data_IF_848685585826
#
_entry.id   IF_848685585826
#
_cell.length_a   1.000
_cell.length_b   1.000
_cell.length_c   1.000
_cell.angle_alpha   90.00
_cell.angle_beta   90.00
_cell.angle_gamma   90.00
#
_symmetry.space_group_name_H-M   'P 1'
#
loop_
_entity.id
_entity.type
_entity.pdbx_description
1 polymer ?
#
# COMPACT_ATOMS: atom_id res chain seq x y z
N UNK A 1 -1.15 26.57 -28.73
CA UNK A 1 -1.38 26.51 -26.99
C UNK A 1 0.21 26.60 -26.35
N UNK A 2 0.43 27.53 -25.24
CA UNK A 2 2.12 27.29 -25.20
C UNK A 2 1.78 26.27 -23.91
N UNK A 3 3.15 25.51 -24.37
CA UNK A 3 3.57 24.39 -23.96
C UNK A 3 4.48 24.91 -22.74
N UNK A 4 4.08 23.47 -21.22
CA UNK A 4 5.27 23.70 -20.30
C UNK A 4 4.68 24.08 -18.95
N UNK A 5 4.28 23.19 -18.54
CA UNK A 5 4.77 23.02 -16.99
C UNK A 5 4.85 21.61 -16.52
N UNK A 6 5.67 20.80 -16.66
CA UNK A 6 6.51 19.54 -16.23
C UNK A 6 6.58 19.68 -14.22
N UNK A 7 5.64 19.19 -14.28
CA UNK A 7 5.10 19.19 -12.63
C UNK A 7 6.57 17.50 -12.29
N UNK A 8 7.37 18.61 -12.12
CA UNK A 8 8.77 17.44 -11.44
C UNK A 8 7.93 17.28 -10.73
N UNK A 9 8.50 15.96 -10.28
CA UNK A 9 7.99 14.74 -9.15
C UNK A 9 8.64 15.13 -7.97
N UNK A 10 8.21 16.28 -6.89
CA UNK A 10 8.79 16.40 -5.59
C UNK A 10 8.78 15.34 -4.78
N UNK A 11 9.58 14.86 -4.09
CA UNK A 11 9.70 14.04 -2.44
C UNK A 11 9.48 15.13 -1.27
N UNK A 12 8.75 15.03 -0.71
CA UNK A 12 8.94 15.84 0.79
C UNK A 12 9.03 14.78 1.51
N UNK A 13 10.13 15.24 2.82
CA UNK A 13 11.19 14.39 3.50
C UNK A 13 11.27 15.23 5.03
N UNK A 14 10.86 14.89 6.43
CA UNK A 14 10.93 15.72 7.19
C UNK A 14 10.97 17.52 7.22
N UNK A 15 9.84 17.58 6.39
CA UNK A 15 9.43 18.84 6.20
C UNK A 15 10.25 19.63 4.80
N UNK A 16 11.06 19.28 4.00
CA UNK A 16 11.97 19.70 2.81
C UNK A 16 11.44 18.61 1.63
N UNK A 17 10.89 19.63 1.17
CA UNK A 17 10.64 19.35 -0.50
C UNK A 17 11.77 18.86 -1.34
N UNK A 18 12.09 18.06 -2.22
CA UNK A 18 13.17 17.97 -3.03
C UNK A 18 12.68 17.11 -3.71
N UNK A 19 13.09 18.14 -4.86
CA UNK A 19 12.75 18.09 -6.82
C UNK A 19 13.43 16.39 -6.94
N UNK A 20 12.44 15.64 -7.46
CA UNK A 20 12.88 14.12 -7.93
C UNK A 20 14.12 13.88 -8.86
N UNK A 21 14.11 14.69 -9.73
CA UNK A 21 15.10 14.96 -10.73
C UNK A 21 16.00 15.33 -10.42
N UNK A 22 16.69 16.10 -9.29
CA UNK A 22 18.18 16.59 -8.64
C UNK A 22 18.53 15.91 -7.80
N UNK A 23 17.43 14.40 -7.62
CA UNK A 23 18.11 13.62 -6.04
C UNK A 23 19.42 12.56 -7.05
N UNK A 24 19.90 11.87 -6.95
CA UNK A 24 21.35 11.54 -7.49
C UNK A 24 20.28 9.96 -8.03
N UNK A 25 20.82 9.82 -8.75
CA UNK A 25 20.52 8.35 -9.51
C UNK A 25 20.38 6.93 -8.10
N UNK A 26 21.23 7.01 -7.74
CA UNK A 26 21.01 6.06 -6.17
C UNK A 26 19.79 6.74 -5.53
N UNK A 27 19.00 7.59 -5.32
CA UNK A 27 18.53 7.85 -4.30
C UNK A 27 17.04 8.11 -5.03
N UNK A 28 17.22 8.02 -6.45
CA UNK A 28 16.01 7.83 -7.20
C UNK A 28 15.65 6.19 -7.65
N UNK A 29 16.67 5.69 -7.63
CA UNK A 29 16.38 4.43 -7.54
C UNK A 29 16.10 3.74 -6.21
N UNK A 30 16.20 4.19 -5.38
CA UNK A 30 15.72 3.54 -3.84
C UNK A 30 14.40 4.10 -3.45
N UNK A 31 14.09 5.21 -4.65
CA UNK A 31 13.02 6.06 -4.00
C UNK A 31 11.61 4.96 -4.94
N UNK A 32 11.97 4.37 -6.09
CA UNK A 32 11.19 3.36 -6.88
C UNK A 32 11.09 2.30 -5.86
N UNK A 33 12.14 1.80 -5.56
CA UNK A 33 11.91 0.33 -4.80
C UNK A 33 11.42 0.51 -3.58
N UNK A 34 11.17 1.62 -2.97
CA UNK A 34 9.92 1.67 -1.97
C UNK A 34 8.93 1.95 -2.44
N UNK A 35 8.30 2.48 -3.66
CA UNK A 35 7.73 2.71 -4.16
C UNK A 35 7.02 1.50 -4.58
N UNK A 36 7.53 0.86 -4.60
CA UNK A 36 7.28 -1.28 -5.99
C UNK A 36 6.91 -1.49 -4.02
N UNK A 37 7.75 -1.76 -3.41
CA UNK A 37 7.39 -2.40 -2.08
C UNK A 37 6.32 -1.47 -1.19
N UNK A 38 5.66 -0.21 -1.23
CA UNK A 38 4.04 -0.40 -0.78
C UNK A 38 3.26 -0.86 -1.20
N UNK A 39 3.56 -0.74 -2.69
CA UNK A 39 2.20 -1.44 -3.71
C UNK A 39 2.13 -2.37 -3.00
N UNK A 40 3.14 -3.50 -3.01
CA UNK A 40 3.23 -4.96 -2.85
C UNK A 40 2.64 -4.90 -1.33
N UNK A 41 3.20 -4.49 -0.35
CA UNK A 41 1.91 -3.76 0.79
C UNK A 41 0.64 -3.59 0.79
N UNK A 42 0.37 -2.80 0.27
CA UNK A 42 -1.29 -2.50 -0.35
C UNK A 42 -1.44 -3.98 -0.82
N UNK A 43 -1.28 -4.65 -1.78
CA UNK A 43 -1.37 -5.57 -2.48
C UNK A 43 -2.05 -6.54 -1.26
N UNK A 44 -1.09 -6.74 -0.47
CA UNK A 44 -1.16 -7.92 0.43
C UNK A 44 -2.07 -7.37 2.05
N UNK A 45 -2.09 -6.27 1.80
CA UNK A 45 -3.22 -5.97 2.66
C UNK A 45 -4.14 -6.67 2.72
N UNK A 46 -4.71 -6.19 0.90
CA UNK A 46 -6.04 -6.10 0.57
C UNK A 46 -6.47 -8.31 0.67
N UNK A 47 -5.64 -8.70 0.34
CA UNK A 47 -5.40 -10.06 0.62
C UNK A 47 -5.97 -10.84 1.95
N UNK A 48 -5.24 -9.98 2.76
CA UNK A 48 -5.39 -10.41 4.31
C UNK A 48 -6.85 -10.00 4.99
N UNK A 49 -7.45 -8.69 4.54
CA UNK A 49 -8.47 -8.33 4.58
C UNK A 49 -9.75 -9.48 3.83
N UNK A 50 -9.58 -9.90 2.55
CA UNK A 50 -10.48 -10.80 2.03
C UNK A 50 -10.48 -12.05 3.09
N UNK A 51 -8.85 -12.55 3.15
CA UNK A 51 -8.78 -14.16 4.00
C UNK A 51 -9.78 -14.01 5.45
N UNK A 52 -9.27 -12.75 6.23
CA UNK A 52 -10.09 -11.38 7.23
C UNK A 52 -11.75 -12.06 7.31
N UNK A 53 -11.91 -11.56 6.39
CA UNK A 53 -13.70 -11.39 5.90
C UNK A 53 -14.21 -13.48 5.38
N UNK A 54 -13.67 -14.26 4.94
CA UNK A 54 -13.67 -15.53 5.10
C UNK A 54 -13.74 -16.15 6.75
N UNK A 55 -12.23 -16.15 7.18
CA UNK A 55 -12.17 -16.67 8.44
C UNK A 55 -13.57 -16.04 9.31
N UNK A 56 -14.35 -14.82 9.10
CA UNK A 56 -15.33 -14.67 10.79
C UNK A 56 -16.00 -15.03 9.93
N UNK A 57 -16.66 -15.22 8.30
CA UNK A 57 -17.80 -16.17 7.96
C UNK A 57 -17.55 -17.44 8.40
N UNK A 58 -16.71 -18.40 8.17
CA UNK A 58 -16.63 -19.56 8.78
C UNK A 58 -16.33 -19.87 10.22
N UNK A 59 -16.34 -18.93 11.17
CA UNK A 59 -16.35 -19.09 12.35
C UNK A 59 -17.82 -18.58 12.74
N UNK A 60 -18.26 -17.94 12.17
CA UNK A 60 -19.82 -17.77 12.64
C UNK A 60 -20.83 -19.03 11.72
N UNK A 61 -20.38 -19.87 11.25
CA UNK A 61 -20.80 -20.88 10.53
C UNK A 61 -20.97 -21.90 11.39
N UNK A 62 -19.54 -21.82 12.01
CA UNK A 62 -19.13 -23.02 12.90
C UNK A 62 -19.51 -22.84 13.61
N UNK A 63 -19.80 -21.63 14.78
CA UNK A 63 -20.49 -21.73 16.05
C UNK A 63 -22.31 -22.03 15.91
N UNK A 64 -22.87 -21.63 14.57
CA UNK A 64 -24.24 -22.44 14.16
C UNK A 64 -24.21 -24.24 14.17
N UNK A 65 -23.61 -23.99 13.68
CA UNK A 65 -23.63 -26.02 13.17
C UNK A 65 -23.25 -26.63 15.21
N UNK A 66 -22.26 -26.03 15.85
CA UNK A 66 -21.97 -26.41 17.14
C UNK A 66 -23.64 -26.70 17.62
N UNK A 67 -23.55 -28.04 18.75
CA UNK A 67 -24.88 -28.08 19.26
C UNK A 67 -25.08 -27.63 20.99
N UNK A 68 -26.20 -26.90 20.86
CA UNK A 68 -26.41 -25.96 21.98
C UNK A 68 -26.17 -27.17 22.95
N UNK A 69 -25.36 -27.28 23.85
CA UNK A 69 -25.37 -27.72 25.02
C UNK A 69 -26.41 -27.30 26.27
N UNK A 70 -27.31 -28.06 25.70
CA UNK A 70 -28.35 -28.44 27.23
C UNK A 70 -28.03 -28.86 28.32
#
# INVERSE_FOLDING_TARGET
MPVTKNEEPTLTHNGKTYNVSELSETAQKQLMNVKIADNEIRRLQMQLAIAQTAHNAYQQALIEALPSQE
#
